data_IF_025560355259
#
_entry.id   IF_025560355259
#
_cell.length_a   1.000
_cell.length_b   1.000
_cell.length_c   1.000
_cell.angle_alpha   90.00
_cell.angle_beta   90.00
_cell.angle_gamma   90.00
#
_symmetry.space_group_name_H-M   'P 1'
#
loop_
_entity.id
_entity.type
_entity.pdbx_description
1 polymer ?
#
# COMPACT_ATOMS: atom_id res chain seq x y z
N UNK A 1 4.51 34.08 13.76
CA UNK A 1 4.99 34.01 13.07
C UNK A 1 5.51 32.35 12.84
N UNK A 2 4.50 31.62 11.87
CA UNK A 2 4.46 30.08 11.56
C UNK A 2 6.35 30.57 10.21
N UNK A 3 6.76 29.44 11.11
CA UNK A 3 8.32 29.25 9.92
C UNK A 3 7.84 28.71 8.86
N UNK A 4 7.87 29.14 7.42
CA UNK A 4 7.57 27.97 6.69
C UNK A 4 8.96 27.50 6.32
N UNK A 5 8.44 26.37 6.66
CA UNK A 5 9.61 25.27 6.52
C UNK A 5 10.28 24.93 4.87
N UNK A 6 11.41 25.41 4.36
CA UNK A 6 11.33 25.14 3.26
C UNK A 6 11.55 23.64 3.08
N UNK A 7 11.40 23.21 1.53
CA UNK A 7 11.73 22.00 1.15
C UNK A 7 12.70 21.60 0.94
N UNK A 8 14.01 22.38 0.75
CA UNK A 8 15.54 21.84 0.81
C UNK A 8 15.83 21.80 2.02
N UNK A 9 15.32 23.02 3.47
CA UNK A 9 15.66 23.15 4.51
C UNK A 9 15.26 21.42 5.30
N UNK A 10 13.74 21.00 4.58
CA UNK A 10 13.39 19.96 5.32
C UNK A 10 13.89 18.52 5.36
N UNK A 11 14.56 18.43 3.61
CA UNK A 11 15.46 17.52 3.39
C UNK A 11 16.58 17.76 3.98
N UNK A 12 17.35 18.59 4.18
CA UNK A 12 18.54 18.27 5.11
C UNK A 12 18.76 18.25 6.61
N UNK A 13 17.73 18.79 7.03
CA UNK A 13 17.25 18.07 8.16
C UNK A 13 16.88 16.83 8.48
N UNK A 14 16.03 16.31 7.51
CA UNK A 14 15.77 14.78 7.86
C UNK A 14 16.90 13.85 7.21
N UNK A 15 17.84 14.28 6.64
CA UNK A 15 18.67 13.49 5.95
C UNK A 15 18.26 12.66 4.64
N UNK A 16 17.24 13.40 3.86
CA UNK A 16 16.50 12.66 2.83
C UNK A 16 17.60 12.59 2.00
N UNK A 17 17.40 11.45 0.89
CA UNK A 17 18.58 11.34 -0.57
C UNK A 17 17.21 10.78 -1.12
N UNK A 18 17.56 11.30 -2.51
CA UNK A 18 16.45 10.81 -3.16
C UNK A 18 17.88 10.28 -4.87
N UNK A 19 17.79 9.09 -4.67
CA UNK A 19 18.53 8.25 -5.70
C UNK A 19 18.19 7.94 -7.07
N UNK A 20 17.97 8.59 -8.69
CA UNK A 20 17.31 8.40 -9.40
C UNK A 20 18.40 8.97 -10.72
N UNK A 21 18.18 8.42 -11.71
CA UNK A 21 19.12 8.49 -12.77
C UNK A 21 18.11 10.12 -13.47
N UNK A 22 16.62 10.33 -13.46
CA UNK A 22 16.31 11.09 -13.66
C UNK A 22 16.26 12.61 -12.70
N UNK A 23 16.88 13.83 -13.05
CA UNK A 23 16.78 14.76 -12.39
C UNK A 23 15.10 15.29 -12.08
N UNK A 24 14.25 15.46 -12.96
CA UNK A 24 12.88 15.53 -12.57
C UNK A 24 12.62 14.84 -11.21
N UNK A 25 13.44 13.71 -11.18
CA UNK A 25 12.49 12.60 -10.09
C UNK A 25 12.92 13.06 -8.50
N UNK A 26 14.54 13.52 -8.63
CA UNK A 26 15.42 14.00 -7.42
C UNK A 26 14.84 15.54 -6.87
N UNK A 27 14.33 16.56 -8.35
CA UNK A 27 13.76 17.59 -7.76
C UNK A 27 12.35 17.55 -6.93
N UNK A 28 11.83 16.07 -6.46
CA UNK A 28 10.32 16.43 -6.52
C UNK A 28 10.23 16.83 -4.83
N UNK A 29 9.62 17.71 -4.75
CA UNK A 29 9.46 18.55 -3.20
C UNK A 29 8.46 17.69 -2.09
N UNK A 30 8.86 17.44 -0.88
CA UNK A 30 8.21 16.90 -0.11
C UNK A 30 6.69 17.51 0.34
N UNK A 31 5.91 17.21 0.42
CA UNK A 31 4.64 17.04 1.52
C UNK A 31 4.96 17.64 2.60
N UNK A 32 4.75 18.71 3.06
CA UNK A 32 5.00 19.20 4.18
C UNK A 32 3.86 18.75 5.47
N UNK A 33 3.11 18.99 4.70
CA UNK A 33 1.60 19.02 5.73
C UNK A 33 0.46 18.07 4.89
N UNK A 34 -0.55 17.44 5.79
CA UNK A 34 -1.71 16.70 5.21
C UNK A 34 -2.46 17.52 4.69
N UNK A 35 -2.80 18.33 4.98
CA UNK A 35 -3.72 19.20 4.36
C UNK A 35 -4.03 19.97 3.24
N UNK A 36 -2.70 19.47 2.26
CA UNK A 36 -2.76 20.45 1.13
C UNK A 36 -1.93 19.32 0.63
N UNK A 37 -2.29 17.45 0.74
CA UNK A 37 -2.66 16.79 -0.29
C UNK A 37 -4.08 16.29 -0.43
N UNK A 38 -4.12 17.36 -1.85
CA UNK A 38 -5.70 16.77 -2.40
C UNK A 38 -6.14 14.88 -2.51
N UNK A 39 -5.30 14.39 -2.74
CA UNK A 39 -5.52 13.43 -3.10
C UNK A 39 -5.40 12.32 -2.02
N UNK A 40 -5.64 12.81 -0.82
CA UNK A 40 -5.82 12.34 0.36
C UNK A 40 -6.54 12.53 1.26
N UNK A 41 -7.61 13.47 0.85
CA UNK A 41 -8.56 14.02 1.40
C UNK A 41 -10.23 13.02 1.29
N UNK A 42 -9.94 12.01 1.00
CA UNK A 42 -10.88 11.18 0.98
C UNK A 42 -10.99 10.32 1.86
N UNK A 43 -9.88 10.34 2.86
CA UNK A 43 -9.27 9.48 3.75
C UNK A 43 -9.04 10.20 5.12
N UNK A 44 -9.42 11.87 5.23
CA UNK A 44 -9.05 12.93 6.23
C UNK A 44 -10.03 12.56 7.63
N UNK A 45 -11.16 11.63 7.39
CA UNK A 45 -11.56 11.42 8.91
C UNK A 45 -10.87 10.29 9.33
N UNK A 46 -10.33 9.27 8.57
CA UNK A 46 -9.74 7.88 8.97
C UNK A 46 -8.35 8.95 9.66
N UNK A 47 -7.55 9.43 9.11
CA UNK A 47 -6.36 10.01 9.15
C UNK A 47 -6.66 10.60 10.72
N UNK A 48 -7.17 11.87 10.78
CA UNK A 48 -7.63 12.65 11.81
C UNK A 48 -7.77 11.51 13.04
N UNK A 49 -8.45 10.90 12.86
CA UNK A 49 -8.72 9.26 14.27
C UNK A 49 -7.14 8.84 14.41
N UNK A 50 -6.63 8.53 13.23
CA UNK A 50 -5.55 7.52 13.61
C UNK A 50 -4.08 8.45 13.97
N UNK A 51 -3.56 9.64 13.74
CA UNK A 51 -2.87 10.47 13.96
C UNK A 51 -2.96 11.94 14.90
N UNK A 52 -3.98 12.30 14.38
CA UNK A 52 -4.44 13.60 15.13
C UNK A 52 -4.48 14.49 14.45
N UNK A 53 -5.12 15.50 14.36
CA UNK A 53 -5.69 16.88 13.74
C UNK A 53 -4.71 18.09 12.71
N UNK A 54 -3.45 18.24 13.97
CA UNK A 54 -2.13 18.52 13.69
C UNK A 54 -0.93 18.34 12.83
N UNK A 55 -1.09 16.52 12.67
CA UNK A 55 -0.06 15.45 12.52
C UNK A 55 0.24 16.44 11.44
N UNK A 56 1.66 16.04 11.25
CA UNK A 56 2.51 16.48 9.56
C UNK A 56 2.61 15.13 9.08
N UNK A 57 3.06 14.57 8.05
CA UNK A 57 4.09 13.59 7.76
C UNK A 57 5.14 13.19 7.96
N UNK A 58 5.54 12.00 8.27
CA UNK A 58 6.91 11.44 8.16
C UNK A 58 7.93 11.57 7.36
N UNK A 59 9.13 11.95 7.55
CA UNK A 59 10.12 12.01 6.59
C UNK A 59 9.83 11.27 5.15
N UNK A 60 9.27 9.97 5.70
CA UNK A 60 9.32 8.81 4.89
C UNK A 60 8.01 9.06 4.05
N UNK A 61 7.05 9.67 4.37
CA UNK A 61 5.55 9.62 3.77
C UNK A 61 5.74 10.71 3.27
N UNK A 62 6.16 11.92 3.91
CA UNK A 62 6.76 13.26 2.73
C UNK A 62 7.11 13.27 1.66
N UNK A 63 8.06 12.70 1.59
CA UNK A 63 8.96 12.47 0.26
C UNK A 63 8.75 11.76 -0.53
N UNK A 64 8.10 10.55 -0.37
CA UNK A 64 8.13 9.08 -0.99
C UNK A 64 6.42 9.50 -1.95
N UNK A 65 5.09 10.26 -0.72
CA UNK A 65 4.08 10.09 -1.74
C UNK A 65 3.87 10.77 -2.86
N UNK A 66 4.35 12.31 -3.08
CA UNK A 66 4.53 13.25 -4.31
C UNK A 66 5.32 12.48 -5.26
N UNK A 67 6.39 11.58 -4.92
CA UNK A 67 6.88 10.26 -5.95
C UNK A 67 6.06 9.85 -6.84
N UNK A 68 5.04 8.40 -5.38
CA UNK A 68 4.77 7.27 -6.05
C UNK A 68 3.51 7.85 -6.52
N UNK A 69 2.46 9.30 -6.25
CA UNK A 69 1.48 9.69 -6.89
C UNK A 69 1.50 9.96 -8.39
N UNK A 70 2.34 10.18 -8.66
CA UNK A 70 3.43 10.45 -10.09
C UNK A 70 3.45 9.28 -10.61
N UNK A 71 3.59 8.24 -10.43
CA UNK A 71 3.39 7.24 -10.82
C UNK A 71 4.78 6.40 -11.23
N UNK A 72 5.68 6.86 -10.04
CA UNK A 72 7.37 6.32 -10.30
C UNK A 72 7.17 5.53 -9.39
N UNK A 73 7.71 3.87 -9.85
CA UNK A 73 8.25 2.83 -8.93
C UNK A 73 9.42 3.38 -7.74
N UNK A 74 9.10 3.08 -6.49
CA UNK A 74 9.77 3.51 -5.57
C UNK A 74 10.55 2.92 -4.66
N UNK A 75 11.85 2.78 -4.18
CA UNK A 75 12.26 1.76 -2.89
C UNK A 75 12.60 2.76 -2.13
N UNK A 76 11.87 2.61 -0.57
CA UNK A 76 11.98 3.37 0.43
C UNK A 76 12.81 2.69 1.53
N UNK A 77 13.65 3.41 1.74
CA UNK A 77 14.74 2.70 3.07
C UNK A 77 14.52 3.76 4.36
N UNK A 78 14.05 3.39 5.40
CA UNK A 78 13.75 4.17 6.48
C UNK A 78 14.02 3.02 7.52
N UNK A 79 13.97 3.35 8.99
CA UNK A 79 14.25 2.64 10.14
C UNK A 79 12.58 1.97 10.30
N UNK A 80 12.37 0.83 11.09
CA UNK A 80 11.30 0.76 11.40
C UNK A 80 10.45 1.42 12.69
N UNK A 81 9.27 1.60 12.30
CA UNK A 81 7.86 2.88 12.85
C UNK A 81 8.16 3.96 12.39
N UNK A 82 9.22 4.08 11.34
CA UNK A 82 8.99 5.71 10.54
C UNK A 82 7.69 6.06 9.84
N UNK A 83 6.64 5.21 10.16
CA UNK A 83 5.28 4.96 9.03
C UNK A 83 5.15 4.96 7.67
N UNK A 84 5.91 3.65 7.43
CA UNK A 84 6.06 3.05 6.08
C UNK A 84 5.07 2.62 5.71
N UNK A 85 4.47 2.02 6.67
CA UNK A 85 2.94 1.32 6.26
C UNK A 85 2.01 2.21 5.56
N UNK A 86 2.07 3.41 5.99
CA UNK A 86 1.26 4.43 5.53
C UNK A 86 1.35 5.13 4.30
N UNK A 87 3.27 5.12 4.37
CA UNK A 87 3.65 5.56 3.35
C UNK A 87 3.87 4.75 1.97
N UNK A 88 2.49 3.53 1.91
CA UNK A 88 2.66 2.60 0.93
C UNK A 88 0.84 2.46 0.41
N UNK A 89 0.32 2.66 1.77
CA UNK A 89 -1.21 2.24 1.82
C UNK A 89 -2.00 3.53 1.16
N UNK A 90 -1.47 4.78 1.74
CA UNK A 90 -2.48 6.08 1.33
C UNK A 90 -2.68 6.18 -0.29
N UNK A 91 -1.34 5.96 -0.67
CA UNK A 91 -1.09 6.16 -2.51
C UNK A 91 -1.91 5.62 -3.18
N UNK A 92 -1.32 4.07 -2.69
CA UNK A 92 -2.12 2.54 -3.05
C UNK A 92 -3.51 2.89 -2.97
N UNK A 93 -4.42 3.25 -2.13
CA UNK A 93 -5.50 3.34 -1.70
C UNK A 93 -6.21 4.67 -2.69
N UNK A 94 -5.25 5.77 -2.95
CA UNK A 94 -5.99 6.59 -3.90
C UNK A 94 -6.06 6.11 -5.32
N UNK A 95 -5.16 5.40 -5.93
CA UNK A 95 -4.67 4.95 -7.15
C UNK A 95 -6.16 4.03 -7.35
N UNK A 96 -6.32 3.15 -6.36
CA UNK A 96 -7.45 2.27 -6.45
C UNK A 96 -8.25 2.84 -6.86
N UNK A 97 -8.66 4.10 -5.65
CA UNK A 97 -10.21 4.90 -6.13
C UNK A 97 -10.25 5.35 -7.31
N UNK A 98 -8.76 6.45 -7.86
CA UNK A 98 -9.01 6.76 -8.95
C UNK A 98 -8.77 5.78 -10.28
N UNK A 99 -8.72 5.04 -10.26
CA UNK A 99 -8.83 4.23 -11.15
C UNK A 99 -10.28 3.10 -11.57
N UNK A 100 -10.90 3.29 -9.94
CA UNK A 100 -11.90 2.77 -9.34
C UNK A 100 -12.85 3.18 -9.46
N UNK A 101 -13.23 4.42 -10.11
CA UNK A 101 -14.50 4.72 -10.23
C UNK A 101 -14.73 4.10 -12.16
N UNK A 102 -14.08 3.20 -12.84
CA UNK A 102 -14.16 2.04 -13.30
C UNK A 102 -14.47 0.51 -12.83
N UNK A 103 -13.11 0.44 -11.68
CA UNK A 103 -13.26 -0.93 -11.16
C UNK A 103 -13.69 -1.12 -10.11
N UNK A 104 -14.21 -0.47 -9.11
CA UNK A 104 -15.31 -0.80 -8.10
C UNK A 104 -16.50 -1.20 -8.23
N UNK A 105 -17.00 -0.39 -9.52
CA UNK A 105 -18.46 -0.44 -10.50
C UNK A 105 -18.74 -1.57 -11.32
N UNK A 106 -17.39 -2.36 -12.01
CA UNK A 106 -17.51 -3.05 -12.94
C UNK A 106 -17.91 -4.56 -12.15
N UNK A 107 -19.01 -4.87 -12.33
CA UNK A 107 -18.95 -6.58 -12.19
C UNK A 107 -17.48 -6.94 -12.66
N UNK A 108 -16.64 -7.42 -11.72
CA UNK A 108 -15.28 -8.34 -12.03
C UNK A 108 -15.95 -8.98 -13.17
N UNK A 109 -15.27 -9.33 -14.51
CA UNK A 109 -15.56 -10.28 -15.61
C UNK A 109 -15.26 -11.61 -14.92
N UNK A 110 -16.30 -12.43 -15.32
CA UNK A 110 -16.25 -13.68 -14.77
C UNK A 110 -15.08 -14.53 -14.87
N UNK A 111 -14.12 -14.57 -14.09
CA UNK A 111 -13.09 -14.90 -13.64
C UNK A 111 -13.91 -16.21 -12.30
N UNK A 112 -13.54 -16.79 -12.56
CA UNK A 112 -13.79 -18.29 -11.64
C UNK A 112 -12.87 -17.98 -10.30
N UNK A 113 -11.89 -17.50 -10.25
CA UNK A 113 -11.03 -16.69 -9.20
C UNK A 113 -10.40 -14.95 -9.28
N UNK A 114 -10.37 -14.79 -7.32
CA UNK A 114 -9.95 -13.50 -7.52
C UNK A 114 -8.69 -13.45 -8.09
N UNK A 115 -8.82 -12.12 -8.31
CA UNK A 115 -8.18 -11.41 -9.31
C UNK A 115 -7.94 -10.02 -8.53
N UNK A 116 -7.38 -9.88 -7.78
CA UNK A 116 -6.95 -8.46 -6.71
C UNK A 116 -6.46 -7.01 -8.08
N UNK A 117 -6.78 -6.10 -7.97
CA UNK A 117 -5.79 -4.50 -8.63
C UNK A 117 -4.95 -4.52 -7.60
N UNK A 118 -4.19 -5.24 -6.29
CA UNK A 118 -3.63 -4.94 -5.57
C UNK A 118 -2.80 -5.92 -4.65
N UNK A 119 -1.75 -6.28 -4.65
CA UNK A 119 -1.16 -6.91 -3.83
C UNK A 119 0.30 -6.36 -2.80
N UNK A 120 0.33 -6.92 -1.33
CA UNK A 120 1.36 -6.41 -0.83
C UNK A 120 1.91 -7.71 0.04
N UNK A 121 2.99 -7.91 -0.49
CA UNK A 121 3.99 -9.25 0.28
C UNK A 121 4.53 -8.76 1.58
N UNK A 122 4.40 -9.34 2.42
CA UNK A 122 5.25 -9.24 3.95
C UNK A 122 5.98 -10.75 4.08
N UNK A 123 7.38 -10.68 4.45
CA UNK A 123 7.64 -11.99 4.96
C UNK A 123 7.25 -12.73 5.83
N UNK A 124 6.56 -12.07 6.68
CA UNK A 124 6.03 -12.86 8.12
C UNK A 124 4.33 -12.66 8.02
N UNK A 125 3.49 -13.74 8.43
CA UNK A 125 2.53 -13.68 9.07
C UNK A 125 1.95 -12.55 9.82
N UNK A 126 2.68 -12.16 10.91
CA UNK A 126 2.37 -11.28 11.71
C UNK A 126 2.18 -9.91 11.10
N UNK A 127 3.33 -9.87 10.29
CA UNK A 127 3.24 -8.34 9.42
C UNK A 127 2.13 -8.23 8.41
N UNK A 128 1.89 -9.57 7.47
CA UNK A 128 0.70 -9.31 6.75
C UNK A 128 -0.95 -9.58 7.49
N UNK A 129 -0.43 -9.96 8.88
CA UNK A 129 -1.86 -9.34 9.20
C UNK A 129 -2.13 -7.60 9.92
N UNK A 130 -0.80 -7.51 10.29
CA UNK A 130 -0.52 -5.85 10.93
C UNK A 130 -1.42 -5.39 9.81
N UNK A 131 -0.30 -5.41 8.48
CA UNK A 131 -0.60 -4.44 7.02
C UNK A 131 -2.52 -4.36 6.76
N UNK A 132 -3.19 -5.92 6.79
CA UNK A 132 -4.04 -6.00 6.79
C UNK A 132 -5.20 -5.36 7.32
N UNK A 133 -4.52 -5.40 8.65
CA UNK A 133 -5.90 -4.41 9.72
C UNK A 133 -5.70 -3.04 9.88
N UNK A 134 -4.38 -2.12 8.95
CA UNK A 134 -4.30 -1.00 9.12
C UNK A 134 -4.98 -0.64 7.40
N UNK A 135 -5.34 -1.80 6.18
CA UNK A 135 -5.66 -1.87 4.92
C UNK A 135 -7.41 -1.21 5.31
N UNK A 136 -8.03 -2.31 6.14
CA UNK A 136 -8.99 -2.45 6.90
C UNK A 136 -9.58 -1.06 7.43
N UNK A 137 -8.51 -0.61 8.38
CA UNK A 137 -9.63 0.59 9.01
C UNK A 137 -9.16 1.47 7.89
N UNK A 138 -8.49 1.78 7.33
CA UNK A 138 -8.25 3.33 6.66
C UNK A 138 -9.22 2.86 4.65
N UNK A 139 -9.58 2.01 4.43
CA UNK A 139 -10.38 1.36 2.90
C UNK A 139 -11.32 1.44 3.17
N UNK A 140 -11.91 1.22 4.21
CA UNK A 140 -13.55 -0.32 4.45
C UNK A 140 -14.55 1.35 3.83
N UNK A 141 -14.22 2.83 4.18
CA UNK A 141 -15.09 3.29 4.23
C UNK A 141 -15.09 3.99 2.94
N UNK A 142 -14.39 3.93 2.26
CA UNK A 142 -13.75 4.00 0.94
C UNK A 142 -13.89 2.69 -0.32
N UNK A 143 -14.89 2.04 0.07
CA UNK A 143 -15.25 0.48 -0.33
C UNK A 143 -13.92 -0.39 -0.90
N UNK A 144 -12.97 -0.20 0.01
CA UNK A 144 -11.83 -0.93 -0.56
C UNK A 144 -12.39 -2.42 0.22
N UNK A 145 -11.68 -3.24 -0.82
CA UNK A 145 -12.11 -4.92 0.36
C UNK A 145 -10.81 -5.49 0.06
N UNK A 146 -10.30 -5.65 1.10
CA UNK A 146 -8.66 -6.41 1.47
C UNK A 146 -9.09 -7.66 1.97
N UNK A 147 -8.02 -8.81 1.97
CA UNK A 147 -8.15 -9.59 2.26
C UNK A 147 -6.72 -10.36 2.86
N UNK A 148 -6.56 -11.00 3.60
CA UNK A 148 -5.22 -11.49 4.26
C UNK A 148 -4.63 -13.01 4.28
N UNK A 149 -3.83 -13.42 3.35
CA UNK A 149 -3.44 -14.85 3.13
C UNK A 149 -2.06 -15.21 3.76
N UNK A 150 -2.11 -16.30 4.59
CA UNK A 150 -0.22 -16.65 4.92
C UNK A 150 -0.38 -17.86 5.21
N UNK A 151 0.85 -18.72 5.27
CA UNK A 151 1.13 -19.84 5.74
C UNK A 151 0.92 -20.31 7.30
N UNK A 152 0.64 -21.54 7.12
CA UNK A 152 0.40 -22.12 8.45
C UNK A 152 -1.20 -21.99 9.04
N UNK A 153 -1.94 -21.50 8.18
CA UNK A 153 -3.21 -21.71 8.59
C UNK A 153 -4.25 -22.46 7.58
N UNK A 154 -5.40 -23.32 7.75
CA UNK A 154 -6.02 -23.79 6.98
C UNK A 154 -6.75 -22.96 5.78
N UNK A 155 -6.33 -23.35 4.68
CA UNK A 155 -5.91 -22.78 3.32
C UNK A 155 -7.70 -22.40 2.83
N UNK A 156 -8.79 -23.36 2.98
CA UNK A 156 -10.30 -23.06 3.38
C UNK A 156 -10.33 -22.07 3.45
N UNK A 157 -10.25 -21.86 4.80
CA UNK A 157 -10.74 -20.52 5.17
C UNK A 157 -10.26 -19.46 4.78
N UNK A 158 -9.48 -19.07 3.92
CA UNK A 158 -8.76 -17.90 3.30
C UNK A 158 -9.59 -17.93 1.83
N UNK A 159 -9.70 -19.34 1.32
CA UNK A 159 -10.35 -19.78 0.04
C UNK A 159 -11.63 -18.89 0.17
N UNK A 160 -12.31 -19.08 1.01
CA UNK A 160 -13.87 -18.24 1.80
C UNK A 160 -13.70 -17.08 1.61
N UNK A 161 -12.38 -16.90 2.35
CA UNK A 161 -12.53 -14.95 2.24
C UNK A 161 -12.30 -14.19 1.24
N UNK A 162 -11.07 -15.16 0.14
CA UNK A 162 -11.07 -14.67 -1.13
C UNK A 162 -12.43 -14.79 -1.82
N UNK A 163 -13.28 -15.75 -1.72
CA UNK A 163 -14.28 -15.57 -2.69
C UNK A 163 -15.21 -14.17 -2.36
N UNK A 164 -14.97 -14.10 -1.08
CA UNK A 164 -16.16 -12.64 -1.04
C UNK A 164 -17.56 -13.21 -0.39
N UNK A 165 -18.89 -12.86 -0.26
CA UNK A 165 -20.28 -12.85 -0.53
C UNK A 165 -20.70 -11.86 -1.94
N UNK A 166 -21.84 -12.92 -1.87
CA UNK A 166 -22.13 -12.46 -3.76
C UNK A 166 -21.52 -11.67 -4.44
N UNK A 167 -20.60 -11.90 -5.29
CA UNK A 167 -19.90 -11.29 -6.34
C UNK A 167 -18.95 -10.25 -5.75
N UNK A 168 -17.95 -10.23 -4.63
CA UNK A 168 -17.09 -9.22 -4.33
C UNK A 168 -16.09 -9.90 -3.66
N UNK A 169 -15.09 -10.05 -5.06
CA UNK A 169 -13.82 -10.07 -4.81
C UNK A 169 -12.76 -9.02 -4.26
N UNK A 170 -11.72 -9.32 -3.58
CA UNK A 170 -10.97 -8.65 -2.91
C UNK A 170 -9.98 -7.40 -3.96
N UNK A 171 -10.30 -6.59 -3.80
CA UNK A 171 -9.06 -5.26 -4.27
C UNK A 171 -7.89 -5.68 -4.30
N UNK A 172 -7.83 -5.68 -3.07
CA UNK A 172 -6.11 -6.36 -2.05
C UNK A 172 -5.89 -7.58 -1.52
N UNK A 173 -4.96 -7.95 -1.46
CA UNK A 173 -4.54 -9.08 -1.10
C UNK A 173 -3.02 -8.69 -0.32
N UNK A 174 -3.22 -9.11 1.14
CA UNK A 174 -1.83 -8.69 1.68
C UNK A 174 -1.80 -10.13 2.20
N UNK A 175 0.08 -10.41 1.96
CA UNK A 175 0.06 -12.10 1.88
C UNK A 175 1.47 -12.21 2.02
N UNK A 176 1.96 -13.63 3.12
CA UNK A 176 3.14 -14.18 2.65
C UNK A 176 3.55 -14.64 1.05
N UNK A 177 4.68 -14.93 0.61
CA UNK A 177 4.97 -15.06 -0.35
C UNK A 177 4.93 -16.64 -0.87
N UNK A 178 4.93 -17.37 0.31
CA UNK A 178 4.78 -19.17 -0.37
C UNK A 178 3.29 -19.29 -0.29
N UNK A 179 2.52 -18.54 0.47
CA UNK A 179 1.06 -18.77 0.52
C UNK A 179 0.43 -18.33 -0.86
N UNK A 180 1.00 -17.43 -1.37
CA UNK A 180 0.26 -15.90 -2.48
C UNK A 180 1.07 -17.39 -4.05
N UNK A 181 2.27 -17.97 -3.39
CA UNK A 181 2.67 -18.93 -4.34
C UNK A 181 1.62 -20.07 -5.18
N UNK A 182 1.42 -20.54 -3.32
CA UNK A 182 0.48 -21.52 -3.46
C UNK A 182 -0.67 -21.68 -4.04
N UNK A 183 -1.47 -20.29 -4.14
CA UNK A 183 -2.64 -20.11 -4.23
C UNK A 183 -2.85 -19.78 -5.59
N UNK A 184 -1.83 -19.13 -6.68
CA UNK A 184 -1.38 -18.58 -7.61
C UNK A 184 -1.24 -19.51 -8.84
N UNK A 185 -0.45 -20.79 -7.89
CA UNK A 185 0.26 -22.27 -8.66
C UNK A 185 -1.57 -22.91 -9.01
N UNK A 186 -2.22 -23.00 -7.88
CA UNK A 186 -3.37 -23.61 -7.67
C UNK A 186 -4.43 -22.94 -8.28
N UNK A 187 -4.61 -21.93 -9.17
CA UNK A 187 -5.57 -21.34 -9.50
C UNK A 187 -6.62 -20.36 -8.57
N UNK A 188 -6.19 -20.49 -6.93
CA UNK A 188 -7.28 -19.79 -6.38
C UNK A 188 -7.03 -18.26 -6.16
N UNK A 189 -6.26 -17.70 -6.55
CA UNK A 189 -6.12 -16.48 -7.18
C UNK A 189 -5.04 -16.07 -8.26
N UNK A 190 -5.92 -15.14 -9.17
CA UNK A 190 -5.32 -14.59 -10.31
C UNK A 190 -4.29 -13.29 -10.03
N UNK A 191 -3.40 -13.19 -10.90
CA UNK A 191 -2.00 -11.65 -10.47
C UNK A 191 -2.42 -11.17 -12.37
N UNK A 192 -2.96 -11.55 -13.30
CA UNK A 192 -2.90 -10.63 -14.59
C UNK A 192 -3.34 -9.48 -14.08
N UNK A 193 -4.45 -9.35 -12.92
CA UNK A 193 -4.93 -7.86 -13.07
C UNK A 193 -4.28 -6.97 -12.21
N UNK A 194 -3.32 -6.95 -11.31
CA UNK A 194 -2.40 -6.80 -10.80
C UNK A 194 -1.84 -4.99 -11.35
N UNK A 195 -2.09 -4.16 -10.64
CA UNK A 195 -1.50 -2.68 -11.15
C UNK A 195 -0.51 -2.63 -10.10
N UNK A 196 -0.60 -2.53 -9.03
CA UNK A 196 -0.14 -2.34 -8.39
C UNK A 196 1.07 -3.23 -6.75
N UNK A 197 2.36 -3.52 -6.80
CA UNK A 197 2.74 -4.43 -6.25
C UNK A 197 3.41 -3.70 -5.33
N UNK A 198 3.07 -4.47 -4.39
CA UNK A 198 4.30 -3.84 -2.74
C UNK A 198 4.83 -4.87 -2.27
N UNK A 199 6.33 -4.26 -1.95
CA UNK A 199 7.50 -5.53 -1.16
C UNK A 199 7.97 -4.74 0.20
N UNK A 200 7.12 -5.32 1.32
CA UNK A 200 7.46 -4.85 2.77
C UNK A 200 8.42 -5.54 3.44
N UNK A 201 9.36 -4.84 4.45
CA UNK A 201 10.34 -5.92 4.53
C UNK A 201 11.57 -6.69 3.26
N UNK A 202 10.92 -5.93 1.84
CA UNK A 202 11.75 -6.59 1.10
C UNK A 202 13.21 -7.20 1.30
N UNK A 203 14.31 -6.61 1.97
CA UNK A 203 15.48 -7.19 2.72
C UNK A 203 15.59 -8.25 3.37
N UNK A 204 14.42 -8.52 4.32
CA UNK A 204 14.20 -9.66 4.41
C UNK A 204 13.52 -11.18 4.49
N UNK A 205 12.77 -10.62 3.07
CA UNK A 205 12.05 -11.59 2.35
C UNK A 205 13.08 -11.99 1.65
N UNK A 206 14.35 -11.39 1.25
CA UNK A 206 15.39 -11.76 0.03
C UNK A 206 16.42 -12.70 1.43
N UNK A 207 16.76 -12.66 2.66
CA UNK A 207 16.87 -13.14 3.61
C UNK A 207 16.90 -14.46 4.02
N UNK A 208 15.21 -14.83 3.49
CA UNK A 208 14.43 -16.15 4.04
C UNK A 208 14.49 -16.78 2.48
N UNK A 209 14.91 -16.45 1.48
CA UNK A 209 15.09 -17.30 0.13
C UNK A 209 14.05 -16.98 -0.74
N UNK A 210 13.39 -15.85 -0.39
CA UNK A 210 12.26 -15.77 -1.67
C UNK A 210 12.86 -14.97 -2.69
N UNK A 211 13.74 -15.11 -3.06
CA UNK A 211 14.66 -14.86 -4.49
C UNK A 211 14.38 -15.33 -5.72
N UNK A 212 13.06 -16.07 -5.51
CA UNK A 212 12.50 -16.61 -7.34
C UNK A 212 11.25 -16.60 -7.12
#
# INVERSE_FOLDING_TARGET
PSISINSDDFKTKHQIDIQSNEESIRSIKPFLTFNNIVEFQPFQSNWTTAVGENANPTPIQAQSWPIVLQGHDTICVSRTGSGKTFGFLLPLFYQLIKENGKILNEPQKQYDAPSPSAVILAPTRELAIQIHKEALRFGKDQGIRSVVIYGGAPKHNQINSLKGGANAFPHLITCTPGRLLDFVTNRKVLVDQVLFLVLDEADRMLDMGFSH
#
